data_IF_082168038987
#
_entry.id   IF_082168038987
#
_cell.length_a   1.000
_cell.length_b   1.000
_cell.length_c   1.000
_cell.angle_alpha   90.00
_cell.angle_beta   90.00
_cell.angle_gamma   90.00
#
_symmetry.space_group_name_H-M   'P 1'
#
loop_
_entity.id
_entity.type
_entity.pdbx_description
1 polymer ?
#
# COMPACT_ATOMS: atom_id res chain seq x y z
N UNK A 1 -10.52 14.12 -5.89
CA UNK A 1 -9.20 14.55 -6.47
C UNK A 1 -9.27 15.99 -4.99
N UNK A 2 -7.24 15.73 -4.66
CA UNK A 2 -7.17 16.63 -3.63
C UNK A 2 -5.75 17.75 -4.60
N UNK A 3 -6.37 18.84 -4.45
CA UNK A 3 -4.88 19.22 -4.95
C UNK A 3 -3.91 19.78 -3.58
N UNK A 4 -2.97 19.51 -3.80
CA UNK A 4 -1.91 19.65 -2.50
C UNK A 4 -0.31 19.92 -3.27
N UNK A 5 0.06 21.15 -3.36
CA UNK A 5 0.94 21.85 -4.03
C UNK A 5 1.53 21.88 -5.65
N UNK A 6 0.16 21.63 -6.22
CA UNK A 6 0.54 21.25 -7.92
C UNK A 6 0.08 19.63 -8.13
N UNK A 7 0.37 18.81 -7.10
CA UNK A 7 0.29 17.45 -7.37
C UNK A 7 -1.15 17.14 -6.89
N UNK A 8 -1.51 16.32 -8.00
CA UNK A 8 -3.01 15.75 -8.30
C UNK A 8 -3.44 14.14 -8.16
N UNK A 9 -3.99 13.96 -6.74
CA UNK A 9 -4.20 12.71 -6.07
C UNK A 9 -5.45 12.47 -6.49
N UNK A 10 -5.62 10.82 -6.54
CA UNK A 10 -7.08 10.46 -6.04
C UNK A 10 -7.01 9.93 -4.81
N UNK A 11 -8.44 10.20 -4.21
CA UNK A 11 -8.40 9.40 -2.49
C UNK A 11 -9.78 8.42 -3.00
N UNK A 12 -9.70 7.76 -1.78
CA UNK A 12 -11.00 6.82 -1.47
C UNK A 12 -12.30 7.52 -1.54
N UNK A 13 -13.55 6.91 -1.75
CA UNK A 13 -14.99 7.66 -2.10
C UNK A 13 -15.58 7.17 -0.87
N UNK A 14 -16.08 8.09 0.01
CA UNK A 14 -16.96 8.14 0.95
C UNK A 14 -15.95 8.10 2.19
N UNK A 15 -16.45 8.32 3.58
CA UNK A 15 -16.17 8.32 4.75
C UNK A 15 -16.16 7.51 5.52
N UNK A 16 -16.33 5.96 5.20
CA UNK A 16 -16.48 4.69 6.25
C UNK A 16 -15.01 4.00 5.84
N UNK A 17 -14.50 3.23 6.89
CA UNK A 17 -13.57 2.43 6.49
C UNK A 17 -13.30 1.79 5.63
N UNK A 18 -12.88 1.04 5.61
CA UNK A 18 -12.79 -0.35 4.41
C UNK A 18 -12.04 -0.23 3.04
N UNK A 19 -12.22 -0.70 1.83
CA UNK A 19 -11.56 -0.67 0.48
C UNK A 19 -12.30 -0.14 0.03
N UNK A 20 -11.90 0.14 -1.46
CA UNK A 20 -12.14 0.88 -2.83
C UNK A 20 -11.65 0.23 -4.20
N UNK A 21 -12.56 -0.63 -5.15
CA UNK A 21 -11.70 -1.12 -5.87
C UNK A 21 -11.82 -0.96 -7.06
N UNK A 22 -10.72 -0.89 -7.83
CA UNK A 22 -10.68 -0.48 -9.35
C UNK A 22 -9.93 -1.66 -9.97
N UNK A 23 -10.90 -2.15 -10.90
CA UNK A 23 -10.97 -3.43 -11.51
C UNK A 23 -10.19 -3.60 -12.78
N UNK A 24 -8.98 -4.26 -13.64
CA UNK A 24 -8.68 -4.68 -14.44
C UNK A 24 -8.94 -5.71 -14.93
N UNK A 25 -9.65 -5.60 -15.93
CA UNK A 25 -10.16 -6.96 -16.71
C UNK A 25 -9.30 -7.57 -17.90
N UNK A 26 -8.53 -9.01 -18.01
CA UNK A 26 -7.93 -9.08 -18.71
C UNK A 26 -8.04 -9.59 -20.02
N UNK A 27 -9.12 -9.43 -20.13
CA UNK A 27 -9.99 -9.68 -21.49
C UNK A 27 -9.48 -10.74 -22.59
N UNK A 28 -9.31 -12.20 -21.65
CA UNK A 28 -8.67 -13.04 -21.74
C UNK A 28 -7.59 -13.23 -22.62
N UNK A 29 -6.44 -12.15 -21.89
CA UNK A 29 -4.97 -12.49 -22.05
C UNK A 29 -4.39 -12.94 -20.67
N UNK A 30 -4.11 -14.02 -21.05
CA UNK A 30 -3.49 -14.81 -20.01
C UNK A 30 -2.15 -14.51 -19.19
N UNK A 31 -1.78 -14.31 -18.24
CA UNK A 31 -0.54 -13.60 -17.73
C UNK A 31 0.35 -15.23 -16.90
N UNK A 32 1.31 -14.89 -16.73
CA UNK A 32 2.13 -15.42 -15.72
C UNK A 32 2.88 -14.60 -14.71
N UNK A 33 3.33 -13.87 -14.82
CA UNK A 33 4.38 -12.27 -14.63
C UNK A 33 3.23 -11.24 -14.22
N UNK A 34 3.36 -10.39 -12.81
CA UNK A 34 2.69 -9.05 -13.17
C UNK A 34 3.87 -8.27 -12.54
N UNK A 35 4.03 -6.95 -12.77
CA UNK A 35 4.94 -6.21 -12.14
C UNK A 35 4.33 -4.69 -12.06
N UNK A 36 5.53 -3.73 -11.32
CA UNK A 36 4.76 -2.83 -11.69
C UNK A 36 5.06 -1.56 -10.34
N UNK A 37 4.38 -0.19 -10.27
CA UNK A 37 5.30 0.39 -9.15
C UNK A 37 3.45 1.21 -8.71
N UNK A 38 3.32 1.99 -7.75
CA UNK A 38 2.17 2.53 -6.99
C UNK A 38 3.18 4.42 -6.41
N UNK A 39 3.04 5.41 -6.97
CA UNK A 39 3.48 5.88 -5.87
C UNK A 39 2.03 6.79 -5.44
N UNK A 40 1.94 6.79 -3.92
CA UNK A 40 0.81 7.27 -2.85
C UNK A 40 1.16 8.55 -1.89
N UNK A 41 0.93 8.94 -1.15
CA UNK A 41 1.32 10.67 0.10
C UNK A 41 0.47 9.33 1.21
N UNK A 42 1.00 9.83 2.37
CA UNK A 42 0.08 9.78 3.78
C UNK A 42 -0.48 11.03 3.64
N UNK A 43 -1.41 10.60 4.36
CA UNK A 43 -2.49 12.10 4.82
C UNK A 43 -2.55 11.65 6.18
N UNK A 44 -2.38 12.32 7.26
CA UNK A 44 -2.70 12.49 8.67
C UNK A 44 -2.08 11.03 9.20
N UNK A 45 -2.76 10.49 10.23
CA UNK A 45 -2.00 9.55 10.86
C UNK A 45 -2.57 7.76 10.59
N UNK A 46 -2.13 7.79 9.80
CA UNK A 46 -2.08 6.04 8.85
C UNK A 46 -1.63 4.84 9.69
N UNK A 47 -2.30 3.69 9.80
CA UNK A 47 -1.66 2.95 10.62
C UNK A 47 -1.55 1.52 10.29
N UNK A 48 -0.63 1.83 9.10
CA UNK A 48 0.26 0.51 8.58
C UNK A 48 -0.79 -0.74 8.25
N UNK A 49 -0.34 -1.68 8.95
CA UNK A 49 -0.78 -3.12 8.81
C UNK A 49 -2.15 -3.21 9.93
N UNK A 50 -3.24 -3.01 9.93
CA UNK A 50 -3.82 -3.98 10.89
C UNK A 50 -4.03 -4.97 11.26
N UNK A 51 -3.03 -5.68 12.35
CA UNK A 51 -2.97 -7.03 12.51
C UNK A 51 -4.15 -7.27 12.87
N UNK A 52 -5.10 -7.21 13.52
CA UNK A 52 -6.68 -7.82 13.63
C UNK A 52 -7.19 -8.19 13.22
N UNK A 53 -6.74 -8.14 11.60
CA UNK A 53 -7.57 -8.15 10.18
C UNK A 53 -6.66 -8.96 9.57
N UNK A 54 -7.19 -10.27 9.74
CA UNK A 54 -6.82 -11.25 9.06
C UNK A 54 -7.98 -11.75 7.49
N UNK A 55 -8.27 -11.05 7.11
CA UNK A 55 -8.88 -11.25 5.59
C UNK A 55 -8.50 -10.35 4.56
N UNK A 56 -8.35 -11.03 3.44
CA UNK A 56 -8.26 -9.99 2.62
C UNK A 56 -9.05 -9.44 1.60
N UNK A 57 -10.68 -9.83 2.49
CA UNK A 57 -11.52 -9.07 1.82
C UNK A 57 -11.50 -7.73 2.15
N UNK A 58 -11.40 -7.50 3.90
CA UNK A 58 -10.86 -6.24 4.07
C UNK A 58 -9.69 -5.46 4.32
N UNK A 59 -10.34 -3.83 4.84
CA UNK A 59 -8.96 -3.14 4.93
C UNK A 59 -7.86 -3.37 6.13
N UNK A 60 -7.27 -4.49 5.58
CA UNK A 60 -6.61 -5.04 6.86
C UNK A 60 -4.91 -4.18 6.60
N UNK A 61 -4.66 -3.07 5.51
CA UNK A 61 -3.57 -2.20 5.56
C UNK A 61 -4.45 -0.86 5.23
N UNK A 62 -3.64 0.36 5.71
CA UNK A 62 -3.80 1.86 4.91
C UNK A 62 -2.64 1.68 3.93
N UNK A 63 -3.25 1.71 2.98
CA UNK A 63 -2.82 2.43 1.56
C UNK A 63 -3.53 1.44 0.23
N UNK A 64 -2.58 0.52 -0.65
CA UNK A 64 -2.82 -0.16 -1.88
C UNK A 64 -2.73 -1.69 -1.63
N UNK A 65 -4.16 -2.11 -1.82
CA UNK A 65 -4.19 -3.69 -1.60
C UNK A 65 -4.19 -4.28 -3.16
N UNK A 66 -2.81 -4.69 -3.85
CA UNK A 66 -3.18 -5.75 -5.64
C UNK A 66 -3.44 -6.80 -5.04
N UNK A 67 -4.62 -7.36 -5.96
CA UNK A 67 -5.22 -8.68 -5.70
C UNK A 67 -5.69 -9.02 -7.46
N UNK A 68 -5.62 -10.45 -7.07
CA UNK A 68 -6.54 -10.67 -8.59
C UNK A 68 -7.50 -12.20 -7.99
N UNK A 69 -8.78 -11.70 -9.34
CA UNK A 69 -9.78 -13.47 -8.99
C UNK A 69 -10.12 -12.94 -8.05
N UNK A 70 -11.23 -14.42 -8.05
CA UNK A 70 -12.70 -14.27 -7.10
C UNK A 70 -12.37 -15.78 -6.92
N UNK A 71 -12.25 -16.34 -6.33
CA UNK A 71 -12.62 -16.08 -4.78
C UNK A 71 -10.76 -15.12 -4.90
N UNK A 72 -10.56 -13.84 -3.91
CA UNK A 72 -9.44 -12.87 -3.96
C UNK A 72 -8.45 -13.48 -3.82
N UNK A 73 -7.38 -13.41 -4.73
CA UNK A 73 -5.72 -13.99 -4.59
C UNK A 73 -5.11 -12.24 -3.86
N UNK A 74 -3.76 -12.80 -3.30
CA UNK A 74 -3.33 -11.56 -2.93
C UNK A 74 -2.06 -11.33 -3.72
N UNK A 75 -1.53 -9.92 -4.54
CA UNK A 75 -0.29 -9.89 -5.40
C UNK A 75 0.76 -9.12 -4.57
N UNK A 76 0.21 -7.66 -4.00
CA UNK A 76 1.19 -7.19 -3.25
C UNK A 76 0.61 -6.23 -2.63
N UNK A 77 1.56 -5.61 -1.27
CA UNK A 77 0.59 -4.34 -0.68
C UNK A 77 1.41 -3.44 -0.52
N UNK A 78 0.95 -2.66 -0.53
CA UNK A 78 1.84 -0.97 -0.17
C UNK A 78 1.22 -0.10 0.96
N UNK A 79 1.59 0.14 2.00
CA UNK A 79 1.29 0.27 3.15
C UNK A 79 2.02 1.39 3.09
N UNK A 80 1.14 2.36 4.11
CA UNK A 80 1.85 3.71 4.40
C UNK A 80 1.84 3.87 6.37
N UNK A 81 2.71 3.80 6.74
CA UNK A 81 3.15 3.78 7.77
C UNK A 81 2.99 4.85 9.33
N UNK A 82 2.97 4.88 10.10
CA UNK A 82 2.27 6.50 11.18
C UNK A 82 3.52 7.21 11.20
N UNK A 83 4.72 6.88 11.40
CA UNK A 83 6.13 7.62 11.25
C UNK A 83 7.06 6.59 11.41
N UNK A 84 8.22 7.36 10.79
CA UNK A 84 9.50 6.39 10.95
C UNK A 84 10.53 6.32 12.16
N UNK A 85 10.11 6.93 13.04
CA UNK A 85 11.12 7.32 14.08
C UNK A 85 10.73 6.92 15.35
N UNK A 86 9.71 5.98 15.20
CA UNK A 86 9.38 4.81 16.27
C UNK A 86 8.97 3.71 16.17
N UNK A 87 8.55 2.96 16.49
CA UNK A 87 8.06 1.29 17.04
C UNK A 87 7.13 1.19 17.38
N UNK A 88 5.62 1.51 17.38
CA UNK A 88 4.40 0.99 17.54
C UNK A 88 3.67 0.45 17.02
N UNK A 89 2.32 -0.17 16.76
CA UNK A 89 1.20 -0.90 16.56
C UNK A 89 0.70 -0.22 14.67
N UNK A 90 1.16 1.10 14.91
CA UNK A 90 0.69 1.51 13.38
C UNK A 90 1.76 1.74 13.01
N UNK A 91 3.05 1.28 12.80
CA UNK A 91 4.44 1.11 12.24
C UNK A 91 4.61 0.13 11.04
N UNK A 92 5.12 0.64 10.05
CA UNK A 92 5.83 -0.35 9.47
C UNK A 92 6.46 -2.16 9.54
N UNK A 93 5.55 -2.64 9.02
CA UNK A 93 6.20 -4.40 9.54
C UNK A 93 8.03 -4.59 9.54
N UNK A 94 7.97 -3.99 8.79
CA UNK A 94 10.00 -3.75 8.28
C UNK A 94 10.70 -3.23 9.12
N UNK A 95 10.42 -1.77 9.97
CA UNK A 95 10.66 -1.58 10.96
C UNK A 95 11.35 -2.44 11.64
N UNK A 96 12.93 -1.86 12.01
CA UNK A 96 14.19 -2.01 13.01
C UNK A 96 13.39 -2.28 14.47
N UNK A 97 13.35 -3.24 14.89
CA UNK A 97 12.98 -3.51 16.21
C UNK A 97 11.57 -3.49 16.11
N UNK A 98 10.64 -3.74 15.54
CA UNK A 98 9.23 -3.52 15.45
C UNK A 98 8.79 -4.94 15.89
N UNK A 99 7.42 -5.30 16.41
CA UNK A 99 6.77 -6.40 16.73
C UNK A 99 5.58 -6.67 16.04
N UNK A 100 5.44 -5.83 14.75
CA UNK A 100 3.95 -5.78 14.03
C UNK A 100 4.11 -7.02 13.01
N UNK A 101 3.08 -7.31 12.93
CA UNK A 101 2.96 -8.92 12.13
C UNK A 101 2.39 -8.59 10.79
N UNK A 102 2.64 -9.01 9.72
CA UNK A 102 1.62 -8.58 8.53
C UNK A 102 0.80 -10.17 8.30
N UNK A 103 0.13 -9.82 8.21
CA UNK A 103 -1.14 -10.88 7.83
C UNK A 103 -0.19 -12.11 6.94
N UNK A 104 -0.86 -13.45 7.27
CA UNK A 104 0.22 -14.94 6.49
C UNK A 104 0.25 -14.57 5.25
N UNK A 105 -0.81 -14.55 4.35
CA UNK A 105 -1.50 -14.02 3.06
C UNK A 105 -0.62 -13.04 2.19
N UNK A 106 -0.10 -11.85 2.90
CA UNK A 106 1.12 -11.20 2.44
C UNK A 106 2.34 -11.46 2.34
N UNK A 107 2.66 -12.22 3.14
CA UNK A 107 4.21 -12.78 3.30
C UNK A 107 5.53 -11.39 3.24
N UNK A 108 6.41 -11.85 2.20
CA UNK A 108 7.15 -11.08 1.90
C UNK A 108 7.06 -10.11 0.83
N UNK A 109 5.45 -10.14 -0.12
CA UNK A 109 4.77 -9.17 -0.55
C UNK A 109 4.35 -7.94 -0.58
N UNK A 110 5.35 -7.19 0.11
CA UNK A 110 5.11 -5.76 0.36
C UNK A 110 5.80 -4.76 0.16
N UNK A 111 5.09 -3.32 0.03
CA UNK A 111 6.27 -2.15 0.58
C UNK A 111 6.12 -1.46 1.51
N UNK A 112 6.50 -0.74 2.77
CA UNK A 112 6.02 0.21 3.84
C UNK A 112 6.51 0.97 3.87
N UNK A 113 6.14 2.18 4.09
CA UNK A 113 6.81 3.43 4.46
C UNK A 113 6.11 4.38 5.03
N UNK A 114 6.39 5.59 5.50
CA UNK A 114 6.03 6.88 6.14
C UNK A 114 6.11 7.49 5.76
N UNK A 115 5.13 8.68 5.28
CA UNK A 115 5.93 10.11 4.62
C UNK A 115 6.29 10.80 5.60
N UNK A 116 6.83 10.78 6.69
CA UNK A 116 7.40 11.74 8.33
C UNK A 116 7.67 10.80 9.04
N UNK A 117 8.74 11.66 9.71
CA UNK A 117 9.65 10.89 10.86
C UNK A 117 9.05 11.80 12.54
N UNK A 118 7.84 12.48 12.40
CA UNK A 118 7.43 13.36 13.14
C UNK A 118 6.05 12.81 13.14
N UNK A 119 5.63 13.32 14.42
CA UNK A 119 4.07 12.89 14.96
C UNK A 119 3.43 13.46 13.81
N UNK A 120 2.19 12.48 12.84
CA UNK A 120 1.56 13.08 11.76
C UNK A 120 0.40 14.41 12.72
N UNK A 121 0.20 15.25 12.06
CA UNK A 121 -0.24 15.98 11.94
C UNK A 121 -1.97 15.77 11.18
N UNK A 122 -3.17 15.83 11.84
CA UNK A 122 -4.35 15.77 11.38
C UNK A 122 -4.92 16.47 10.62
N UNK A 123 -4.32 17.18 9.78
CA UNK A 123 -4.83 18.26 8.85
C UNK A 123 -4.10 17.88 7.29
N UNK A 124 -2.79 16.94 7.51
CA UNK A 124 -1.65 17.46 6.62
C UNK A 124 -1.32 16.39 5.43
N UNK A 125 -1.01 16.71 4.24
CA UNK A 125 -0.72 15.63 3.57
C UNK A 125 0.83 15.81 2.93
N UNK A 126 1.45 14.61 3.52
CA UNK A 126 3.09 14.73 3.41
C UNK A 126 3.53 14.13 2.04
N UNK A 127 3.49 15.69 1.02
CA UNK A 127 3.75 15.80 -0.35
C UNK A 127 5.39 15.27 -0.80
N UNK A 128 5.89 16.10 0.62
CA UNK A 128 7.57 15.95 0.28
C UNK A 128 8.26 14.75 0.36
N UNK A 129 7.75 13.63 0.40
CA UNK A 129 8.35 12.60 0.58
C UNK A 129 6.93 11.32 0.57
N UNK A 130 6.67 10.90 -1.05
CA UNK A 130 5.89 10.00 -1.56
C UNK A 130 6.35 8.47 -0.75
N UNK A 131 5.24 7.65 -0.72
CA UNK A 131 5.16 6.75 -0.14
C UNK A 131 5.28 5.49 -1.35
N UNK A 132 6.48 4.81 -0.50
CA UNK A 132 7.23 3.48 -1.63
C UNK A 132 7.82 3.56 -2.97
N UNK A 133 8.47 4.71 -2.40
CA UNK A 133 9.71 5.17 -3.62
C UNK A 133 10.78 4.71 -3.07
N UNK A 134 11.14 4.00 -1.81
CA UNK A 134 12.62 3.71 -1.37
C UNK A 134 13.55 4.48 -0.89
N UNK A 135 13.14 6.06 -0.45
CA UNK A 135 13.93 6.71 -0.03
C UNK A 135 13.64 7.43 0.93
N UNK A 136 14.56 8.38 1.52
CA UNK A 136 14.11 9.12 3.16
C UNK A 136 13.62 8.16 3.83
N UNK A 137 13.89 7.03 4.08
CA UNK A 137 13.25 5.94 4.96
C UNK A 137 14.41 6.39 6.21
N UNK A 138 14.02 7.20 7.54
CA UNK A 138 15.24 7.05 8.47
C UNK A 138 14.84 6.09 9.28
N UNK A 139 16.11 6.20 10.45
CA UNK A 139 15.66 5.91 11.66
C UNK A 139 15.19 4.40 11.86
N UNK A 140 13.91 3.76 11.80
CA UNK A 140 13.59 2.49 12.33
C UNK A 140 12.71 1.87 11.05
N UNK A 141 12.43 2.95 10.03
CA UNK A 141 12.13 2.61 8.86
C UNK A 141 13.14 1.93 7.56
N UNK A 142 14.33 2.84 7.94
CA UNK A 142 15.50 1.62 7.31
C UNK A 142 15.46 0.62 6.63
N UNK A 143 15.10 -0.47 7.26
CA UNK A 143 14.98 -1.77 6.64
C UNK A 143 14.11 -1.60 5.34
N UNK A 144 12.75 -0.96 5.71
CA UNK A 144 11.96 -0.85 4.65
C UNK A 144 12.04 -0.56 3.06
N UNK A 145 13.33 0.40 2.99
CA UNK A 145 13.80 0.68 2.04
C UNK A 145 14.70 0.18 1.35
N UNK A 146 15.02 -1.20 1.85
CA UNK A 146 16.24 -1.80 1.02
C UNK A 146 15.63 -3.03 0.37
N UNK A 147 14.43 -2.90 0.01
CA UNK A 147 14.00 -4.25 -1.36
C UNK A 147 14.58 -4.02 -2.47
N UNK A 148 15.07 -5.49 -3.00
CA UNK A 148 15.42 -5.30 -4.22
C UNK A 148 14.49 -5.18 -5.29
N UNK A 149 14.11 -4.04 -5.91
CA UNK A 149 13.04 -3.98 -6.87
C UNK A 149 12.45 -2.70 -6.49
N UNK A 150 12.46 -1.95 -5.37
CA UNK A 150 11.57 -0.75 -5.45
C UNK A 150 11.94 0.21 -6.24
N UNK A 151 11.10 1.16 -6.70
CA UNK A 151 9.44 1.03 -6.14
C UNK A 151 8.49 0.10 -6.89
N UNK A 152 9.60 -0.89 -7.55
CA UNK A 152 8.39 -1.95 -8.43
C UNK A 152 8.50 -2.87 -7.92
N UNK A 153 6.93 -3.47 -7.55
CA UNK A 153 6.81 -5.11 -7.01
C UNK A 153 6.89 -6.06 -8.59
N UNK A 154 7.28 -7.24 -8.19
CA UNK A 154 7.37 -8.21 -8.83
C UNK A 154 6.79 -9.47 -8.44
N UNK A 155 6.14 -10.24 -9.60
CA UNK A 155 5.37 -11.56 -8.94
C UNK A 155 5.54 -12.58 -10.42
N UNK A 156 5.93 -13.69 -9.82
CA UNK A 156 6.33 -14.88 -10.94
C UNK A 156 5.51 -16.39 -10.39
N UNK A 157 4.25 -16.53 -11.19
CA UNK A 157 3.66 -17.39 -10.83
C UNK A 157 4.15 -18.58 -12.09
N UNK A 158 5.58 -18.35 -12.15
CA UNK A 158 5.88 -20.02 -13.66
C UNK A 158 5.16 -19.63 -14.71
N UNK A 159 4.96 -21.48 -14.83
CA UNK A 159 4.17 -21.28 -16.07
C UNK A 159 2.62 -21.82 -15.88
N UNK A 160 2.21 -20.90 -15.04
CA UNK A 160 1.29 -20.71 -14.40
C UNK A 160 0.11 -19.63 -15.95
N UNK A 161 -0.99 -20.59 -16.65
CA UNK A 161 -2.28 -19.44 -17.47
C UNK A 161 -2.87 -18.57 -16.74
N UNK A 162 -2.73 -17.59 -15.92
CA UNK A 162 -3.67 -16.96 -15.69
C UNK A 162 -4.61 -16.10 -16.07
N UNK A 163 -5.61 -16.02 -15.73
CA UNK A 163 -6.70 -15.01 -16.71
C UNK A 163 -7.50 -14.51 -15.83
N UNK A 164 -7.16 -14.53 -14.51
CA UNK A 164 -8.06 -13.53 -13.55
C UNK A 164 -7.80 -12.00 -13.70
N UNK A 165 -8.85 -11.04 -13.24
CA UNK A 165 -8.86 -10.02 -13.29
C UNK A 165 -7.24 -9.73 -12.19
N UNK A 166 -7.01 -8.26 -12.63
CA UNK A 166 -6.56 -7.44 -11.48
C UNK A 166 -7.02 -6.39 -10.77
N UNK A 167 -7.00 -6.21 -9.57
CA UNK A 167 -8.05 -5.35 -8.52
C UNK A 167 -6.52 -4.52 -8.08
N UNK A 168 -6.97 -3.18 -8.03
CA UNK A 168 -6.44 -2.36 -6.95
C UNK A 168 -7.28 -1.71 -6.27
N UNK A 169 -6.65 -1.97 -5.32
CA UNK A 169 -8.26 -1.49 -3.87
C UNK A 169 -6.97 -0.15 -3.01
N UNK A 170 -7.53 0.46 -2.79
CA UNK A 170 -7.47 1.97 -1.76
C UNK A 170 -8.17 1.71 -0.45
N UNK A 171 -7.18 0.58 0.28
CA UNK A 171 -7.91 0.54 1.79
C UNK A 171 -7.47 1.53 2.82
N UNK A 172 -8.17 1.79 4.10
CA UNK A 172 -8.00 2.60 5.22
C UNK A 172 -8.85 1.98 6.67
N UNK A 173 -8.35 1.65 7.24
CA UNK A 173 -9.52 1.07 8.54
C UNK A 173 -10.36 1.83 8.92
N UNK A 174 -9.71 3.21 9.10
CA UNK A 174 -10.65 4.42 9.43
C UNK A 174 -11.40 5.20 8.36
N UNK A 175 -11.81 6.84 8.57
CA UNK A 175 -12.58 7.63 7.85
C UNK A 175 -11.58 8.68 7.18
N UNK A 176 -11.52 9.13 6.10
CA UNK A 176 -11.01 10.04 5.53
C UNK A 176 -9.66 10.97 5.88
N UNK A 177 -11.09 11.75 7.42
CA UNK A 177 -10.66 13.01 8.09
C UNK A 177 -10.04 12.21 9.04
N UNK A 178 -9.75 11.00 9.32
CA UNK A 178 -8.66 11.12 10.37
C UNK A 178 -7.20 10.18 9.63
N UNK A 179 -7.18 9.54 8.18
CA UNK A 179 -6.11 9.04 7.83
C UNK A 179 -6.70 8.54 6.05
N UNK A 180 -5.72 8.83 5.34
CA UNK A 180 -5.94 8.40 4.14
C UNK A 180 -4.63 8.44 3.45
N UNK A 181 -4.81 7.33 1.91
CA UNK A 181 -3.49 7.24 1.46
C UNK A 181 -3.97 8.12 -0.36
N UNK A 182 -3.80 8.95 -0.66
CA UNK A 182 -3.62 9.64 -2.13
C UNK A 182 -3.12 9.17 -2.94
N UNK A 183 -3.11 8.24 -3.78
CA UNK A 183 -2.58 7.80 -4.95
C UNK A 183 -2.83 8.68 -5.95
N UNK A 184 -1.10 9.31 -6.63
CA UNK A 184 -0.81 10.01 -7.90
C UNK A 184 -1.03 9.35 -8.45
N UNK A 185 -0.30 7.67 -8.76
CA UNK A 185 0.27 7.27 -9.96
C UNK A 185 0.10 5.59 -9.65
N UNK A 186 -0.23 4.59 -10.21
CA UNK A 186 -0.15 3.51 -10.68
C UNK A 186 -0.01 2.91 -12.31
N UNK A 187 1.24 2.10 -11.97
CA UNK A 187 1.46 1.38 -13.40
C UNK A 187 1.24 -0.09 -12.97
N UNK A 188 0.73 -1.14 -13.55
CA UNK A 188 0.41 -2.23 -13.83
C UNK A 188 1.03 -3.14 -15.36
N UNK A 189 1.13 -4.13 -15.28
CA UNK A 189 1.89 -5.04 -16.59
C UNK A 189 1.91 -6.40 -16.64
N UNK A 190 1.63 -6.88 -17.23
CA UNK A 190 1.27 -8.44 -17.22
C UNK A 190 2.44 -9.11 -18.07
N UNK A 191 2.84 -10.08 -17.94
CA UNK A 191 3.35 -10.81 -19.22
C UNK A 191 2.76 -12.43 -19.00
#
# INVERSE_FOLDING_TARGET
ELMTVGIRVCRREGNSAGCRSNIFQTNGISYSQICGKVVGYQKERTNGANTNIDDINDAYIDGVSITRGSPRQHVWSYIAGFQSNINTGSTCPCNNGTTNIIQSFVGEHYYCESGTNSEPSNTKVYTTDPLWDGNNCPSHEAPCCNGTGLPWFFRDYGNATITDYIELRVCENEAWNNEDTPVQLYEIYVK
#
